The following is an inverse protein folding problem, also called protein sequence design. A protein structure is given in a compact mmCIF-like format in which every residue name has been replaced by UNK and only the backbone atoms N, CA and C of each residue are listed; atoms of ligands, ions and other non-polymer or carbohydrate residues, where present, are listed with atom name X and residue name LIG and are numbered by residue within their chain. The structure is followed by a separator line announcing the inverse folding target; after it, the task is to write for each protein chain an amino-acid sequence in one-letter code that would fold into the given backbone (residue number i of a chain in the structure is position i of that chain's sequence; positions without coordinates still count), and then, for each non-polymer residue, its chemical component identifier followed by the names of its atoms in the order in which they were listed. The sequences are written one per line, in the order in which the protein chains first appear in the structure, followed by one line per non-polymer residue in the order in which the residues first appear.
data_IF_232429876243
#
_entry.id   IF_232429876243
#
_cell.length_a   1.000
_cell.length_b   1.000
_cell.length_c   1.000
_cell.angle_alpha   90.00
_cell.angle_beta   90.00
_cell.angle_gamma   90.00
#
_symmetry.space_group_name_H-M   'P 1'
#
loop_
_entity.id
_entity.type
_entity.pdbx_description
1 polymer ?
#
# COMPACT_ATOMS: atom_id res chain seq x y z
N UNK A 1 -0.10 -10.15 -16.96
CA UNK A 1 -0.01 -11.13 -16.57
C UNK A 1 1.27 -12.07 -15.98
N UNK A 2 0.72 -13.01 -16.86
CA UNK A 2 2.00 -14.61 -17.25
C UNK A 2 2.63 -14.32 -18.55
N UNK A 3 3.67 -13.25 -18.34
CA UNK A 3 4.96 -12.63 -19.03
C UNK A 3 5.96 -13.42 -18.33
N UNK A 4 6.68 -14.08 -19.22
CA UNK A 4 8.41 -14.33 -19.30
C UNK A 4 9.38 -13.05 -19.33
N UNK A 5 9.51 -12.24 -19.79
CA UNK A 5 9.63 -10.67 -20.02
C UNK A 5 9.53 -10.09 -18.98
N UNK A 6 9.82 -9.80 -18.08
CA UNK A 6 9.90 -8.81 -16.80
C UNK A 6 9.21 -6.88 -17.12
N UNK A 7 10.03 -6.66 -18.59
CA UNK A 7 9.74 -5.91 -19.16
C UNK A 7 8.43 -5.36 -19.78
N UNK A 8 7.62 -6.66 -20.26
CA UNK A 8 6.90 -6.62 -20.96
C UNK A 8 5.33 -7.03 -19.66
N UNK A 9 5.63 -7.52 -18.37
CA UNK A 9 4.90 -7.52 -17.86
C UNK A 9 3.93 -6.38 -17.14
N UNK A 10 2.67 -5.98 -17.28
CA UNK A 10 1.64 -5.73 -16.71
C UNK A 10 1.61 -5.24 -15.76
N UNK A 11 2.00 -4.09 -15.23
CA UNK A 11 1.92 -3.33 -14.09
C UNK A 11 0.78 -3.37 -12.81
N UNK A 12 0.52 -3.08 -11.94
CA UNK A 12 -0.53 -3.00 -11.14
C UNK A 12 -1.72 -1.92 -11.92
N UNK A 13 -1.02 -0.87 -11.81
CA UNK A 13 -2.08 0.39 -12.84
C UNK A 13 -2.66 -0.42 -14.09
N UNK A 14 -2.21 -0.83 -14.88
CA UNK A 14 -2.26 -1.13 -16.54
C UNK A 14 -3.25 -2.49 -16.44
N UNK A 15 -2.98 -3.18 -15.02
CA UNK A 15 -3.81 -4.21 -15.05
C UNK A 15 -5.23 -4.26 -14.44
N UNK A 16 -5.31 -2.88 -13.25
CA UNK A 16 -6.47 -2.47 -12.94
C UNK A 16 -6.96 -1.91 -13.92
N UNK A 17 -6.80 -1.44 -15.04
CA UNK A 17 -7.17 -0.39 -16.14
C UNK A 17 -8.18 -1.50 -17.19
N UNK A 18 -8.12 -3.02 -16.98
CA UNK A 18 -8.11 -3.96 -18.00
C UNK A 18 -9.67 -4.30 -18.14
N UNK A 19 -10.30 -3.99 -19.06
CA UNK A 19 -11.85 -4.00 -19.14
C UNK A 19 -12.28 -5.32 -17.79
N UNK A 20 -11.90 -6.31 -17.62
CA UNK A 20 -12.31 -7.22 -16.77
C UNK A 20 -12.57 -6.75 -15.37
N UNK A 21 -12.05 -5.52 -15.05
CA UNK A 21 -12.47 -5.29 -13.57
C UNK A 21 -13.38 -3.88 -13.72
N UNK A 22 -13.34 -3.89 -14.82
CA UNK A 22 -15.07 -2.33 -14.85
C UNK A 22 -16.07 -2.26 -14.09
N UNK A 23 -16.37 -3.44 -13.80
CA UNK A 23 -17.55 -3.94 -13.22
C UNK A 23 -17.14 -3.62 -11.52
N UNK A 24 -16.11 -3.80 -11.57
CA UNK A 24 -15.52 -3.35 -9.77
C UNK A 24 -14.41 -1.90 -9.62
N UNK A 25 -14.33 -0.99 -10.48
CA UNK A 25 -12.98 -0.43 -10.85
C UNK A 25 -13.84 0.70 -10.39
N UNK A 26 -13.14 1.34 -9.01
CA UNK A 26 -13.76 2.73 -8.75
C UNK A 26 -12.36 3.55 -8.38
N UNK A 27 -11.93 4.44 -9.44
CA UNK A 27 -10.75 5.39 -9.45
C UNK A 27 -10.23 6.06 -7.94
N UNK A 28 -11.44 5.98 -7.51
CA UNK A 28 -11.17 6.82 -6.13
C UNK A 28 -9.97 5.77 -5.11
N UNK A 29 -10.32 4.27 -5.26
CA UNK A 29 -9.67 3.75 -4.50
C UNK A 29 -8.57 3.35 -5.02
N UNK A 30 -8.05 4.02 -6.33
CA UNK A 30 -6.76 3.42 -6.82
C UNK A 30 -5.76 4.81 -6.59
N UNK A 31 -5.45 4.51 -4.87
CA UNK A 31 -4.76 5.36 -4.13
C UNK A 31 -3.54 5.24 -4.45
N UNK A 32 -2.24 6.12 -4.61
CA UNK A 32 -0.55 6.34 -4.54
C UNK A 32 -0.34 6.59 -2.81
N UNK A 33 0.68 5.89 -2.77
CA UNK A 33 1.34 6.32 -1.37
C UNK A 33 1.93 7.56 -1.84
N UNK A 34 1.38 8.59 -0.92
CA UNK A 34 1.56 9.94 -0.50
C UNK A 34 3.64 10.44 -0.29
N UNK A 35 4.24 9.28 0.06
CA UNK A 35 5.72 9.57 0.54
C UNK A 35 5.99 8.07 -0.16
N UNK A 36 7.12 8.36 -0.65
CA UNK A 36 7.81 7.14 -1.15
C UNK A 36 8.54 6.77 0.47
N UNK A 37 8.40 5.26 0.62
CA UNK A 37 8.83 4.50 1.68
C UNK A 37 10.22 4.93 1.91
N UNK A 38 11.01 5.36 3.39
CA UNK A 38 11.75 5.46 4.17
C UNK A 38 12.80 3.77 4.40
N UNK A 39 13.45 3.84 3.37
CA UNK A 39 14.51 2.65 3.61
C UNK A 39 16.02 2.50 4.17
N UNK A 40 15.87 3.68 4.58
CA UNK A 40 17.70 3.98 5.50
C UNK A 40 17.89 2.85 6.58
N UNK A 41 16.83 1.82 7.31
CA UNK A 41 17.63 0.92 7.88
C UNK A 41 17.72 -0.30 7.23
N UNK A 42 17.08 -0.64 6.35
CA UNK A 42 16.95 -2.14 5.40
C UNK A 42 18.65 -2.48 5.44
N UNK A 43 19.20 -1.23 5.02
CA UNK A 43 20.69 -1.70 4.62
C UNK A 43 21.52 -1.73 6.11
N UNK A 44 21.31 -1.38 7.09
CA UNK A 44 21.96 -1.04 8.60
C UNK A 44 22.07 -2.51 9.35
N UNK A 45 23.18 -2.79 9.29
CA UNK A 45 23.18 -4.45 10.52
C UNK A 45 23.02 -3.50 11.96
N UNK A 46 22.02 -3.79 12.03
CA UNK A 46 22.06 -3.48 13.71
C UNK A 46 21.51 -4.38 14.27
N UNK A 47 22.04 -4.78 15.90
CA UNK A 47 21.71 -5.24 16.98
C UNK A 47 20.68 -5.42 17.55
N UNK A 48 20.47 -6.77 17.99
CA UNK A 48 18.80 -7.05 18.41
C UNK A 48 18.38 -5.88 19.66
N UNK A 49 19.28 -5.20 20.31
CA UNK A 49 18.75 -4.17 21.48
C UNK A 49 19.23 -2.82 20.40
N UNK A 50 20.17 -2.56 19.53
CA UNK A 50 19.74 -1.40 19.11
C UNK A 50 18.34 -1.62 18.02
N UNK A 51 17.97 -2.71 17.37
CA UNK A 51 16.29 -2.82 16.68
C UNK A 51 15.40 -2.29 17.53
N UNK A 52 15.50 -2.89 19.26
CA UNK A 52 14.64 -3.00 19.79
C UNK A 52 14.32 -1.03 20.50
N UNK A 53 15.57 -0.34 20.25
CA UNK A 53 15.49 0.50 20.67
C UNK A 53 14.93 1.86 19.37
N UNK A 54 15.51 1.35 18.70
CA UNK A 54 14.42 2.04 17.24
C UNK A 54 12.74 1.89 16.97
N UNK A 55 12.41 0.36 17.35
CA UNK A 55 10.89 0.06 17.38
C UNK A 55 10.60 0.64 18.27
N UNK A 56 10.76 0.91 19.83
CA UNK A 56 10.55 1.72 21.23
C UNK A 56 10.58 2.74 20.67
N UNK A 57 11.34 3.54 20.10
CA UNK A 57 11.47 5.27 19.44
C UNK A 57 10.73 5.51 18.59
N UNK A 58 10.32 4.38 17.80
CA UNK A 58 9.12 4.54 16.59
C UNK A 58 7.67 4.35 17.20
N UNK A 59 7.54 3.85 18.14
CA UNK A 59 6.33 3.56 18.83
C UNK A 59 6.63 3.91 19.68
N UNK A 60 6.80 5.05 19.85
CA UNK A 60 6.40 6.14 21.05
C UNK A 60 4.80 6.37 20.96
N UNK A 61 4.10 5.92 21.75
CA UNK A 61 2.61 5.93 21.79
C UNK A 61 1.72 7.03 21.60
N UNK A 62 2.06 8.21 20.31
CA UNK A 62 1.46 9.33 19.98
C UNK A 62 1.63 9.43 18.96
N UNK A 63 1.30 9.63 17.75
CA UNK A 63 0.70 10.08 16.29
C UNK A 63 1.23 8.46 15.58
N UNK A 64 0.51 8.08 15.48
CA UNK A 64 0.87 6.92 14.11
C UNK A 64 -0.04 8.06 13.90
N UNK A 65 0.22 9.19 12.41
CA UNK A 65 -1.03 9.63 11.51
C UNK A 65 -1.92 8.42 11.05
N UNK A 66 -3.12 8.93 11.58
CA UNK A 66 -4.30 7.55 10.98
C UNK A 66 -4.06 8.47 9.31
N UNK A 67 -3.26 8.01 8.86
CA UNK A 67 -3.45 7.40 6.98
C UNK A 67 -5.05 7.42 7.22
N UNK A 68 -5.46 8.33 6.46
CA UNK A 68 -7.00 8.54 6.49
C UNK A 68 -7.54 7.74 5.09
N UNK A 69 -7.54 6.46 5.42
CA UNK A 69 -8.05 5.41 4.34
C UNK A 69 -9.11 6.15 3.85
N UNK A 70 -9.77 6.88 2.77
CA UNK A 70 -10.75 7.62 2.12
C UNK A 70 -11.68 6.30 2.73
N UNK A 71 -13.13 7.22 3.06
CA UNK A 71 -14.03 6.32 4.24
C UNK A 71 -14.77 5.74 2.91
N UNK A 72 -15.01 4.56 3.16
CA UNK A 72 -15.92 3.77 2.02
C UNK A 72 -17.30 4.09 2.09
N UNK A 73 -17.54 5.68 1.35
CA UNK A 73 -18.61 6.00 1.03
C UNK A 73 -19.16 4.94 0.24
N UNK A 74 -20.62 4.45 0.36
CA UNK A 74 -21.30 3.46 0.00
C UNK A 74 -21.14 1.61 -0.78
N UNK A 75 -21.43 1.18 0.76
CA UNK A 75 -21.96 -0.15 0.05
C UNK A 75 -23.43 -0.05 0.17
N UNK A 76 -23.95 -0.25 -1.59
CA UNK A 76 -25.19 -0.19 -1.03
C UNK A 76 -25.32 -1.89 -1.00
N UNK A 77 -25.20 -1.93 -0.05
CA UNK A 77 -26.26 -3.78 0.66
C UNK A 77 -27.85 -3.22 -0.31
N UNK A 78 -27.66 -4.12 -1.47
CA UNK A 78 -28.57 -4.56 -2.50
C UNK A 78 -28.85 -6.27 -1.95
N UNK A 79 -29.86 -6.42 -0.77
CA UNK A 79 -30.14 -7.52 -1.20
C UNK A 79 -30.61 -8.62 -2.20
N UNK A 80 -30.05 -9.78 -1.65
CA UNK A 80 -31.24 -11.05 -2.35
C UNK A 80 -30.57 -12.07 -1.15
#
# INVERSE_FOLDING_TARGET
MLQLDVEKRLTATEALAHAYFDQFRDIEEETEAQQSYDDSLEHEKLSIDEWRSKMLNFHGLLSVPCVELPSPSHCPVRTC
#
